data_IF_017180914566
#
_entry.id   IF_017180914566
#
_cell.length_a   1.000
_cell.length_b   1.000
_cell.length_c   1.000
_cell.angle_alpha   90.00
_cell.angle_beta   90.00
_cell.angle_gamma   90.00
#
_symmetry.space_group_name_H-M   'P 1'
#
loop_
_entity.id
_entity.type
_entity.pdbx_description
1 polymer ?
#
# COMPACT_ATOMS: atom_id res chain seq x y z
N UNK A 1 11.39 28.06 -45.39
CA UNK A 1 10.19 28.26 -44.87
C UNK A 1 9.92 26.68 -44.32
N UNK A 2 9.47 25.54 -45.52
CA UNK A 2 8.97 24.42 -44.55
C UNK A 2 10.31 23.54 -43.98
N UNK A 3 10.98 23.62 -43.73
CA UNK A 3 12.48 23.05 -42.79
C UNK A 3 12.46 23.94 -41.20
N UNK A 4 11.91 24.46 -41.49
CA UNK A 4 11.97 25.91 -40.09
C UNK A 4 10.04 25.51 -39.19
N UNK A 5 9.34 25.28 -40.34
CA UNK A 5 8.14 24.80 -39.58
C UNK A 5 7.99 23.17 -39.29
N UNK A 6 9.00 22.63 -40.12
CA UNK A 6 9.34 21.12 -39.20
C UNK A 6 9.76 20.86 -38.53
N UNK A 7 10.97 21.67 -37.89
CA UNK A 7 11.56 21.76 -36.61
C UNK A 7 10.50 22.57 -35.64
N UNK A 8 9.59 23.56 -35.77
CA UNK A 8 8.82 23.92 -34.94
C UNK A 8 7.88 22.86 -34.29
N UNK A 9 7.33 22.36 -35.38
CA UNK A 9 6.32 21.12 -35.05
C UNK A 9 6.77 19.66 -34.52
N UNK A 10 8.06 19.46 -34.98
CA UNK A 10 9.03 18.53 -33.59
C UNK A 10 8.72 18.62 -32.49
N UNK A 11 9.39 20.35 -32.27
CA UNK A 11 9.94 21.03 -31.03
C UNK A 11 8.02 20.87 -29.90
N UNK A 12 7.43 21.06 -30.68
CA UNK A 12 6.37 21.50 -29.92
C UNK A 12 5.46 19.85 -29.60
N UNK A 13 6.01 18.70 -30.59
CA UNK A 13 5.32 17.34 -30.35
C UNK A 13 5.99 16.31 -29.32
N UNK A 14 7.44 16.70 -29.28
CA UNK A 14 8.34 16.69 -28.00
C UNK A 14 7.97 17.25 -26.89
N UNK A 15 7.94 18.71 -26.59
CA UNK A 15 7.45 19.30 -25.62
C UNK A 15 5.82 18.38 -24.76
N UNK A 16 5.13 18.45 -26.38
CA UNK A 16 3.41 17.31 -25.46
C UNK A 16 4.39 16.40 -24.68
N UNK A 17 4.69 15.45 -25.46
CA UNK A 17 5.36 14.21 -25.04
C UNK A 17 6.20 14.20 -23.52
N UNK A 18 7.17 14.98 -23.19
CA UNK A 18 7.50 15.22 -22.40
C UNK A 18 6.55 15.56 -20.65
N UNK A 19 5.65 16.40 -21.12
CA UNK A 19 4.47 17.01 -20.28
C UNK A 19 3.56 15.91 -20.09
N UNK A 20 3.11 14.95 -20.97
CA UNK A 20 2.16 13.99 -20.78
C UNK A 20 3.00 12.67 -19.83
N UNK A 21 4.65 12.40 -20.00
CA UNK A 21 5.38 11.86 -19.18
C UNK A 21 5.43 11.74 -17.86
N UNK A 22 5.34 13.49 -17.53
CA UNK A 22 5.88 13.94 -16.62
C UNK A 22 4.29 13.84 -15.53
N UNK A 23 3.43 13.87 -16.18
CA UNK A 23 2.00 13.54 -15.77
C UNK A 23 1.81 12.73 -15.34
N UNK A 24 1.83 11.25 -16.35
CA UNK A 24 2.02 10.07 -15.65
C UNK A 24 3.04 9.74 -14.91
N UNK A 25 4.18 10.42 -14.52
CA UNK A 25 4.94 9.97 -13.24
C UNK A 25 4.48 10.53 -12.40
N UNK A 26 4.34 11.86 -11.85
CA UNK A 26 3.52 12.32 -11.32
C UNK A 26 2.14 11.34 -10.36
N UNK A 27 1.49 11.01 -11.34
CA UNK A 27 0.28 10.54 -10.78
C UNK A 27 0.79 8.57 -10.28
N UNK A 28 1.80 8.46 -11.03
CA UNK A 28 2.54 6.93 -10.18
C UNK A 28 2.92 7.03 -8.94
N UNK A 29 3.99 8.19 -8.82
CA UNK A 29 4.55 8.62 -7.59
C UNK A 29 3.44 8.57 -6.47
N UNK A 30 1.97 9.25 -6.81
CA UNK A 30 1.38 9.51 -5.95
C UNK A 30 0.72 8.51 -5.33
N UNK A 31 0.66 7.22 -6.40
CA UNK A 31 0.16 6.17 -5.84
C UNK A 31 0.78 5.37 -5.36
N UNK A 32 2.30 5.31 -5.47
CA UNK A 32 2.87 4.56 -4.65
C UNK A 32 3.25 5.23 -3.14
N UNK A 33 3.42 6.84 -3.17
CA UNK A 33 3.14 7.05 -1.60
C UNK A 33 1.57 6.50 -1.20
N UNK A 34 0.65 6.69 -1.56
CA UNK A 34 -0.50 6.46 -1.26
C UNK A 34 -0.52 4.97 -0.32
N UNK A 35 0.07 3.87 -1.17
CA UNK A 35 0.29 2.37 -0.90
C UNK A 35 1.39 2.24 0.15
N UNK A 36 2.24 3.14 -0.16
CA UNK A 36 3.33 3.36 1.62
C UNK A 36 2.78 4.16 2.25
N UNK A 37 1.83 4.79 2.59
CA UNK A 37 1.30 5.54 3.45
C UNK A 37 0.22 4.47 4.55
N UNK A 38 -0.92 3.71 3.38
CA UNK A 38 -1.59 2.04 3.47
C UNK A 38 -0.98 1.10 4.37
N UNK A 39 0.28 1.29 3.81
CA UNK A 39 1.22 -0.46 4.48
C UNK A 39 1.29 0.27 6.04
N UNK A 40 1.89 1.74 6.20
CA UNK A 40 2.29 2.00 7.63
C UNK A 40 1.50 2.03 8.46
N UNK A 41 0.25 2.59 8.03
CA UNK A 41 -0.96 2.77 8.80
C UNK A 41 -1.19 1.20 9.05
N UNK A 42 -1.69 0.42 8.51
CA UNK A 42 -1.90 -1.04 8.46
C UNK A 42 -0.65 -2.04 9.50
N UNK A 43 0.87 -1.47 9.15
CA UNK A 43 1.41 -1.92 10.62
C UNK A 43 1.53 -1.09 11.80
N UNK A 44 1.16 0.13 11.95
CA UNK A 44 0.25 0.67 13.23
C UNK A 44 -0.69 -0.07 14.05
N UNK A 45 -1.92 0.08 12.84
CA UNK A 45 -3.15 -0.67 13.26
C UNK A 45 -2.99 -2.10 14.16
N UNK A 46 -1.89 -3.04 13.37
CA UNK A 46 -1.52 -4.34 13.46
C UNK A 46 -0.70 -4.65 15.38
N UNK A 47 -0.14 -3.88 15.08
CA UNK A 47 0.68 -2.86 16.82
C UNK A 47 -0.37 -2.77 18.18
N UNK A 48 -1.04 -1.44 17.64
CA UNK A 48 -2.00 -1.13 18.27
C UNK A 48 -2.83 -2.02 18.84
N UNK A 49 -3.58 -2.67 18.38
CA UNK A 49 -4.52 -3.93 18.09
C UNK A 49 -3.57 -5.33 19.12
N UNK A 50 -2.34 -5.75 18.43
CA UNK A 50 -1.55 -6.42 19.48
C UNK A 50 -1.42 -6.13 20.79
N UNK A 51 -1.18 -4.77 21.11
CA UNK A 51 -1.43 -3.82 22.74
C UNK A 51 -2.46 -3.72 23.59
N UNK A 52 -3.25 -3.40 22.69
CA UNK A 52 -5.02 -3.54 22.88
C UNK A 52 -5.25 -4.99 23.52
N UNK A 53 -4.83 -5.93 22.90
CA UNK A 53 -5.02 -7.22 23.34
C UNK A 53 -4.52 -7.70 24.54
N UNK A 54 -3.06 -7.57 24.38
CA UNK A 54 -2.18 -7.77 25.63
C UNK A 54 -2.98 -6.96 26.75
N UNK A 55 -3.48 -6.25 27.22
CA UNK A 55 -3.73 -4.66 27.96
C UNK A 55 -5.51 -6.11 28.59
N UNK A 56 -6.16 -6.29 27.65
CA UNK A 56 -7.52 -6.70 27.87
C UNK A 56 -7.31 -8.09 28.32
N UNK A 57 -6.63 -8.80 27.43
CA UNK A 57 -6.72 -10.38 27.80
C UNK A 57 -6.84 -10.91 29.01
N UNK A 58 -8.18 -11.54 29.43
CA UNK A 58 -8.42 -12.37 30.75
C UNK A 58 -8.12 -13.26 30.89
N UNK A 59 -8.78 -14.29 32.36
CA UNK A 59 -8.14 -15.89 32.47
C UNK A 59 -9.42 -16.56 31.60
N UNK A 60 -10.69 -15.81 31.71
CA UNK A 60 -11.57 -16.88 30.44
C UNK A 60 -11.03 -16.85 28.82
N UNK A 61 -10.33 -15.85 28.22
CA UNK A 61 -9.87 -15.91 26.81
C UNK A 61 -8.57 -16.70 27.21
N UNK A 62 -8.24 -17.05 28.05
CA UNK A 62 -7.24 -17.84 28.31
C UNK A 62 -7.36 -19.31 27.90
N UNK A 63 -8.13 -19.49 29.11
CA UNK A 63 -8.95 -20.95 28.79
C UNK A 63 -9.81 -21.07 27.38
N UNK A 64 -9.91 -20.27 27.02
CA UNK A 64 -10.41 -20.79 25.76
C UNK A 64 -9.38 -20.77 24.58
N UNK A 65 -8.63 -20.06 24.34
CA UNK A 65 -7.25 -20.23 23.60
C UNK A 65 -7.00 -21.42 23.95
N UNK A 66 -6.35 -22.06 25.18
CA UNK A 66 -5.72 -23.37 25.03
C UNK A 66 -7.06 -24.37 24.68
N UNK A 67 -8.30 -24.33 25.11
CA UNK A 67 -9.37 -25.29 24.54
C UNK A 67 -9.42 -25.62 22.96
N UNK A 68 -9.06 -23.85 22.36
CA UNK A 68 -9.02 -24.03 20.84
C UNK A 68 -7.92 -24.63 20.58
N UNK A 69 -6.70 -24.29 20.94
CA UNK A 69 -5.51 -25.23 20.24
C UNK A 69 -5.69 -26.76 20.76
N UNK A 70 -6.08 -27.36 21.79
CA UNK A 70 -6.23 -28.44 21.71
C UNK A 70 -7.45 -29.02 21.59
N UNK A 71 -8.46 -28.49 20.59
CA UNK A 71 -9.49 -28.68 19.85
C UNK A 71 -8.58 -28.96 18.03
N UNK A 72 -8.25 -27.87 17.49
CA UNK A 72 -7.35 -27.91 16.53
C UNK A 72 -6.13 -28.96 16.40
N UNK A 73 -5.71 -29.20 17.35
CA UNK A 73 -4.66 -30.53 17.11
C UNK A 73 -5.19 -31.69 17.41
N UNK A 74 -6.13 -32.04 17.82
CA UNK A 74 -7.09 -32.84 18.04
C UNK A 74 -7.89 -33.57 16.77
N UNK A 75 -7.96 -32.15 15.71
CA UNK A 75 -8.87 -32.53 14.38
C UNK A 75 -7.58 -33.07 13.33
N UNK A 76 -6.39 -32.24 13.98
CA UNK A 76 -5.10 -32.45 12.59
C UNK A 76 -4.59 -33.91 12.80
N UNK A 77 -5.11 -34.78 14.07
CA UNK A 77 -5.18 -36.33 13.54
C UNK A 77 -6.20 -37.52 13.27
#
# INVERSE_FOLDING_TARGET
ELERDKIIANARKSAEKIRADAEKMAARDIERAREGLRREASKLAIVLAGELLRKNINSEDQERFVSEYLKNVGELH
#
